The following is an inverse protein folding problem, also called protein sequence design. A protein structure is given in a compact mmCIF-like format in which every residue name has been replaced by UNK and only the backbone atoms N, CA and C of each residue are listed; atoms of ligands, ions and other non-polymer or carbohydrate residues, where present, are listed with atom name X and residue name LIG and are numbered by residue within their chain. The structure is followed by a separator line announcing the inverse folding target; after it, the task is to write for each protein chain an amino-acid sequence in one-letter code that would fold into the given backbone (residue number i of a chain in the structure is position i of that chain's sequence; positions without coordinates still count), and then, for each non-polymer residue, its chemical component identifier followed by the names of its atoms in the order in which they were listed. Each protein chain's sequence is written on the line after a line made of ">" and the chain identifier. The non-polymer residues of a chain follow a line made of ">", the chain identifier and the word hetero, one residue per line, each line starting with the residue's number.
data_IF_302389770713
#
_entry.id   IF_302389770713
#
_cell.length_a   1.000
_cell.length_b   1.000
_cell.length_c   1.000
_cell.angle_alpha   90.00
_cell.angle_beta   90.00
_cell.angle_gamma   90.00
#
_symmetry.space_group_name_H-M   'P 1'
#
loop_
_entity.id
_entity.type
_entity.pdbx_description
1 polymer ?
#
# COMPACT_ATOMS: atom_id res chain seq x y z
N UNK A 1 44.86 42.48 9.39
CA UNK A 1 43.48 42.13 8.59
C UNK A 1 43.38 41.29 8.35
N UNK A 2 42.09 40.55 8.67
CA UNK A 2 41.68 39.20 8.89
C UNK A 2 40.71 38.77 7.44
N UNK A 3 41.30 38.32 6.44
CA UNK A 3 40.37 38.49 5.18
C UNK A 3 38.80 37.59 5.86
N UNK A 4 37.92 37.52 5.65
CA UNK A 4 36.88 37.85 5.60
C UNK A 4 36.11 36.68 4.73
N UNK A 5 36.50 35.53 4.67
CA UNK A 5 36.13 34.09 4.07
C UNK A 5 34.34 34.22 4.17
N UNK A 6 33.86 34.90 3.38
CA UNK A 6 32.30 34.61 3.06
C UNK A 6 31.71 33.32 2.51
N UNK A 7 31.88 32.55 3.01
CA UNK A 7 31.45 30.97 2.35
C UNK A 7 29.82 31.88 2.69
N UNK A 8 29.15 31.95 1.29
CA UNK A 8 28.55 31.86 1.17
C UNK A 8 27.61 29.65 1.17
N UNK A 9 27.64 29.50 2.46
CA UNK A 9 26.82 28.37 2.09
C UNK A 9 25.30 28.17 2.89
N UNK A 10 24.49 29.33 2.04
CA UNK A 10 23.05 28.90 2.09
C UNK A 10 22.88 27.44 2.37
N UNK A 11 22.65 26.99 3.73
CA UNK A 11 22.03 25.49 4.28
C UNK A 11 21.20 25.25 3.16
N UNK A 12 21.14 25.01 1.74
CA UNK A 12 20.16 24.43 0.98
C UNK A 12 19.45 23.10 2.01
N UNK A 13 18.10 23.28 2.77
CA UNK A 13 17.87 22.32 3.03
C UNK A 13 17.19 21.33 1.96
N UNK A 14 17.77 20.27 2.01
CA UNK A 14 17.55 19.04 1.29
C UNK A 14 16.21 19.17 0.37
N UNK A 15 16.29 19.44 -1.01
CA UNK A 15 15.11 19.48 -1.61
C UNK A 15 14.17 20.60 -1.82
N UNK A 16 14.55 21.72 -2.46
CA UNK A 16 13.70 22.73 -3.16
C UNK A 16 12.96 22.19 -3.68
N UNK A 17 11.42 21.94 -3.61
CA UNK A 17 10.05 21.52 -4.36
C UNK A 17 10.79 23.26 -5.35
N UNK A 18 10.72 23.35 -6.04
CA UNK A 18 10.64 24.40 -7.59
C UNK A 18 10.46 23.76 -8.52
N UNK A 19 8.80 24.34 -8.88
CA UNK A 19 8.47 23.82 -10.49
C UNK A 19 7.46 22.29 -10.24
N UNK A 20 6.99 22.25 -11.18
CA UNK A 20 5.92 21.38 -11.73
C UNK A 20 6.24 19.43 -11.24
N UNK A 21 7.05 19.40 -10.72
CA UNK A 21 7.35 17.96 -10.21
C UNK A 21 7.52 17.89 -8.39
N UNK A 22 7.10 16.83 -8.03
CA UNK A 22 6.23 16.60 -6.48
C UNK A 22 7.70 15.39 -6.59
N UNK A 23 7.94 15.94 -5.42
CA UNK A 23 9.29 14.78 -4.77
C UNK A 23 10.96 15.12 -4.66
N UNK A 24 11.60 14.15 -4.51
CA UNK A 24 13.21 14.14 -4.42
C UNK A 24 13.95 13.51 -5.85
N UNK A 25 14.33 14.18 -6.57
CA UNK A 25 15.07 14.01 -7.99
C UNK A 25 16.85 13.61 -7.82
N UNK A 26 16.70 12.96 -8.64
CA UNK A 26 18.73 12.66 -9.05
C UNK A 26 19.24 13.82 -9.07
N UNK A 27 20.22 14.22 -8.57
CA UNK A 27 21.19 15.66 -8.88
C UNK A 27 21.84 15.27 -10.10
N UNK A 28 20.89 15.39 -11.26
CA UNK A 28 21.87 15.22 -12.85
C UNK A 28 23.21 16.07 -13.00
N UNK A 29 23.67 17.09 -11.42
CA UNK A 29 24.57 17.68 -11.39
C UNK A 29 25.96 17.09 -10.91
N UNK A 30 25.69 15.84 -10.52
CA UNK A 30 26.98 15.27 -9.69
C UNK A 30 27.32 14.54 -10.49
N UNK A 31 29.02 14.35 -10.82
CA UNK A 31 30.11 13.99 -11.64
C UNK A 31 29.73 12.79 -11.94
N UNK A 32 29.48 11.62 -11.32
CA UNK A 32 29.52 10.42 -12.03
C UNK A 32 28.00 10.10 -13.06
N UNK A 33 27.22 10.95 -12.23
CA UNK A 33 25.78 10.96 -13.39
C UNK A 33 26.18 11.59 -14.27
N UNK A 34 26.88 12.67 -14.50
CA UNK A 34 26.88 13.60 -15.73
C UNK A 34 27.76 12.79 -16.80
N UNK A 35 28.16 11.91 -16.03
CA UNK A 35 29.18 11.10 -17.42
C UNK A 35 28.31 9.80 -18.24
N UNK A 36 27.52 9.18 -17.21
CA UNK A 36 26.61 7.82 -17.53
C UNK A 36 25.60 8.51 -18.52
N UNK A 37 25.16 9.52 -18.20
CA UNK A 37 23.66 9.81 -18.74
C UNK A 37 22.57 9.61 -18.90
N UNK A 38 22.49 8.03 -18.41
CA UNK A 38 21.63 7.15 -17.74
C UNK A 38 21.92 6.36 -16.81
N UNK A 39 21.28 5.72 -15.69
CA UNK A 39 21.36 4.33 -14.98
C UNK A 39 22.04 3.26 -15.88
N UNK A 40 22.89 2.64 -14.95
CA UNK A 40 23.25 1.49 -16.03
C UNK A 40 22.48 0.22 -15.96
N UNK A 41 22.46 -0.77 -16.91
CA UNK A 41 20.82 -1.54 -16.54
C UNK A 41 22.02 -2.14 -15.72
N UNK A 42 21.26 -3.44 -14.29
CA UNK A 42 21.51 -4.00 -13.11
C UNK A 42 20.61 -5.50 -13.24
N UNK A 43 21.24 -6.56 -13.59
CA UNK A 43 20.63 -7.85 -13.87
C UNK A 43 20.22 -8.36 -12.59
N UNK A 44 21.63 -8.60 -11.54
CA UNK A 44 21.74 -9.19 -10.38
C UNK A 44 20.66 -8.45 -9.08
N UNK A 45 20.05 -7.49 -9.50
CA UNK A 45 18.89 -7.13 -8.29
C UNK A 45 17.64 -7.57 -8.91
N UNK A 46 16.67 -7.49 -7.99
CA UNK A 46 15.20 -8.57 -7.93
C UNK A 46 14.51 -8.02 -7.21
N UNK A 47 14.89 -7.24 -6.19
CA UNK A 47 13.99 -6.61 -5.27
C UNK A 47 14.15 -5.29 -4.57
N UNK A 48 13.57 -4.37 -5.00
CA UNK A 48 13.52 -3.01 -4.51
C UNK A 48 12.85 -2.36 -3.47
N UNK A 49 13.31 -1.84 -2.43
CA UNK A 49 12.28 -1.37 -1.37
C UNK A 49 12.80 0.49 -1.05
N UNK A 50 12.07 0.78 -1.08
CA UNK A 50 12.24 2.48 -0.58
C UNK A 50 11.25 2.20 0.71
N UNK A 51 12.15 2.46 1.60
CA UNK A 51 11.52 1.97 2.81
C UNK A 51 11.35 3.67 3.56
N UNK A 52 10.10 3.66 4.10
CA UNK A 52 9.36 4.86 4.94
C UNK A 52 10.27 6.00 5.88
N UNK A 53 11.93 5.62 6.49
CA UNK A 53 12.69 6.29 6.88
C UNK A 53 13.19 6.90 6.02
N UNK A 54 12.95 6.63 4.70
CA UNK A 54 13.39 7.86 3.57
C UNK A 54 12.77 8.98 3.73
N UNK A 55 11.76 8.99 4.75
CA UNK A 55 10.92 10.44 5.03
C UNK A 55 10.88 11.31 3.59
N UNK A 56 10.61 10.50 2.37
CA UNK A 56 10.58 11.79 1.37
C UNK A 56 9.69 11.11 0.36
N UNK A 57 9.00 11.73 -0.19
CA UNK A 57 8.33 11.46 -1.88
C UNK A 57 9.13 11.62 -2.46
N UNK A 58 9.56 10.15 -3.75
CA UNK A 58 10.52 10.16 -4.69
C UNK A 58 9.32 10.33 -5.71
N UNK A 59 9.97 11.50 -6.55
CA UNK A 59 9.57 11.96 -8.23
C UNK A 59 9.53 10.81 -9.26
N UNK A 60 8.16 10.35 -9.56
CA UNK A 60 8.20 9.23 -10.28
C UNK A 60 8.55 9.19 -11.71
N UNK A 61 9.02 10.25 -12.46
CA UNK A 61 9.08 10.27 -14.03
C UNK A 61 11.01 10.69 -13.89
N UNK A 62 11.12 11.62 -12.77
CA UNK A 62 13.08 11.85 -12.09
C UNK A 62 13.45 10.73 -11.19
N UNK A 63 12.92 10.16 -10.44
CA UNK A 63 13.66 9.32 -10.04
C UNK A 63 13.14 7.84 -10.00
N UNK A 64 12.38 7.18 -9.87
CA UNK A 64 11.58 5.92 -9.82
C UNK A 64 11.55 5.18 -10.73
N UNK A 65 10.92 5.75 -12.18
CA UNK A 65 11.23 5.29 -13.02
C UNK A 65 12.79 5.26 -13.81
N UNK A 66 13.79 5.81 -13.77
CA UNK A 66 14.95 5.62 -13.89
C UNK A 66 15.77 4.24 -13.55
N UNK A 67 15.38 4.33 -12.28
CA UNK A 67 15.28 3.12 -11.10
C UNK A 67 15.07 1.95 -11.56
N UNK A 68 13.53 1.91 -11.61
CA UNK A 68 13.04 0.65 -11.71
C UNK A 68 13.29 0.16 -13.43
N UNK A 69 13.43 1.11 -14.27
CA UNK A 69 13.98 0.80 -15.75
C UNK A 69 15.37 0.42 -15.85
N UNK A 70 16.15 0.67 -15.09
CA UNK A 70 17.87 0.45 -14.80
C UNK A 70 17.49 -0.87 -14.25
N UNK A 71 16.93 -1.44 -13.30
CA UNK A 71 16.13 -3.12 -12.67
C UNK A 71 16.15 -3.87 -13.59
N UNK A 72 16.53 -4.54 -14.26
CA UNK A 72 16.33 -5.50 -15.51
C UNK A 72 15.67 -6.64 -14.79
N UNK A 73 15.90 -7.52 -14.12
CA UNK A 73 15.31 -8.59 -13.25
C UNK A 73 14.16 -8.02 -11.96
N UNK A 74 14.33 -7.31 -11.92
CA UNK A 74 13.28 -6.59 -10.88
C UNK A 74 11.94 -7.26 -10.74
N UNK A 75 12.01 -8.14 -9.84
CA UNK A 75 10.30 -9.18 -9.29
C UNK A 75 9.69 -8.43 -8.27
N UNK A 76 10.26 -7.68 -7.43
CA UNK A 76 9.92 -7.48 -6.14
C UNK A 76 9.64 -6.09 -5.75
N UNK A 77 8.84 -4.87 -5.40
CA UNK A 77 9.31 -3.66 -5.41
C UNK A 77 8.22 -3.19 -4.58
N UNK A 78 8.79 -2.41 -3.35
CA UNK A 78 7.96 -1.69 -2.40
C UNK A 78 8.32 -0.58 -2.04
N UNK A 79 7.45 0.40 -2.27
CA UNK A 79 7.23 1.79 -1.83
C UNK A 79 6.20 2.55 -0.75
N UNK A 80 7.37 2.88 0.19
CA UNK A 80 6.53 3.50 1.03
C UNK A 80 7.13 4.67 1.34
N UNK A 81 6.47 5.45 1.23
CA UNK A 81 6.51 7.14 1.09
C UNK A 81 5.66 7.96 2.21
N UNK A 82 6.00 8.90 2.65
CA UNK A 82 5.68 9.90 3.31
C UNK A 82 4.57 10.92 2.34
N UNK A 83 2.98 11.12 2.97
CA UNK A 83 1.72 11.26 2.46
C UNK A 83 1.55 12.90 2.52
N UNK A 84 2.29 13.12 3.50
CA UNK A 84 1.66 14.89 4.64
C UNK A 84 2.57 15.32 4.92
N UNK A 85 4.39 15.33 5.30
CA UNK A 85 4.80 16.31 5.81
C UNK A 85 4.65 17.23 5.02
N UNK A 86 4.28 17.49 3.67
CA UNK A 86 4.05 19.02 3.11
C UNK A 86 3.13 19.53 2.94
N UNK A 87 2.38 19.78 3.94
CA UNK A 87 1.25 20.76 4.16
C UNK A 87 0.98 22.02 3.73
N UNK A 88 2.22 22.07 3.35
CA UNK A 88 2.45 23.19 2.80
C UNK A 88 1.67 23.63 1.25
N UNK A 89 1.44 22.49 0.64
CA UNK A 89 0.93 22.93 -1.01
C UNK A 89 -0.55 22.19 -1.28
N UNK A 90 -1.33 21.85 -0.32
CA UNK A 90 -3.13 21.60 -0.08
C UNK A 90 -3.24 21.11 -1.25
N UNK A 91 -4.82 21.00 -1.51
CA UNK A 91 -5.18 19.95 -2.86
C UNK A 91 -4.52 20.17 -3.94
N UNK A 92 -3.37 20.83 -4.59
CA UNK A 92 -2.83 20.78 -5.30
C UNK A 92 -2.05 19.92 -5.35
N UNK A 93 -0.89 19.29 -4.42
CA UNK A 93 0.00 17.85 -3.97
C UNK A 93 -0.57 16.92 -4.64
N UNK A 94 -2.08 16.73 -3.87
CA UNK A 94 -2.28 15.19 -4.01
C UNK A 94 -2.76 15.48 -5.67
N UNK A 95 -2.88 16.23 -6.39
CA UNK A 95 -3.39 16.13 -7.96
C UNK A 95 -1.77 15.77 -8.59
N UNK A 96 -1.02 16.51 -8.14
CA UNK A 96 0.33 16.24 -8.72
C UNK A 96 0.55 14.73 -8.38
N UNK A 97 0.50 14.28 -6.93
CA UNK A 97 1.00 12.83 -6.71
C UNK A 97 -0.18 11.93 -7.43
N UNK A 98 -1.19 11.89 -7.90
CA UNK A 98 -2.00 11.23 -8.53
C UNK A 98 -1.64 11.30 -9.82
N UNK A 99 -1.40 12.05 -10.41
CA UNK A 99 -0.52 12.13 -11.99
C UNK A 99 0.59 11.21 -11.61
N UNK A 100 1.32 11.61 -11.00
CA UNK A 100 2.85 10.66 -11.03
C UNK A 100 2.68 9.30 -10.70
N UNK A 101 1.84 8.78 -9.65
CA UNK A 101 1.16 7.77 -9.56
C UNK A 101 0.49 6.83 -10.45
N UNK A 102 -0.36 7.69 -11.56
CA UNK A 102 -0.78 7.21 -12.49
C UNK A 102 0.22 6.36 -13.42
N UNK A 103 1.52 7.69 -13.47
CA UNK A 103 2.95 7.04 -14.25
C UNK A 103 3.28 6.03 -13.91
N UNK A 104 3.45 5.90 -12.47
CA UNK A 104 4.12 4.93 -11.68
C UNK A 104 3.30 3.32 -12.35
N UNK A 105 2.25 3.60 -11.90
CA UNK A 105 1.37 2.20 -11.71
C UNK A 105 0.67 1.68 -13.46
N UNK A 106 0.64 3.00 -14.21
CA UNK A 106 -0.16 2.35 -16.08
C UNK A 106 1.73 2.36 -16.70
N UNK A 107 2.31 3.04 -15.99
CA UNK A 107 3.84 3.28 -17.20
C UNK A 107 4.51 2.26 -16.81
N UNK A 108 5.27 2.41 -15.52
CA UNK A 108 6.66 2.33 -15.03
C UNK A 108 6.42 0.91 -14.67
N UNK A 109 5.24 0.37 -13.95
CA UNK A 109 5.42 -0.89 -13.50
C UNK A 109 4.70 -1.70 -14.70
N UNK A 110 4.20 -1.19 -15.41
CA UNK A 110 3.03 -1.92 -16.67
C UNK A 110 4.23 -2.62 -17.46
N UNK A 111 5.45 -1.92 -17.80
CA UNK A 111 6.53 -1.83 -18.48
C UNK A 111 7.64 -3.10 -17.87
N UNK A 112 7.60 -3.37 -16.44
CA UNK A 112 7.94 -4.40 -16.06
C UNK A 112 7.62 -5.42 -15.96
N UNK A 113 8.36 -6.24 -16.82
CA UNK A 113 7.04 -7.64 -17.06
C UNK A 113 7.62 -8.99 -16.16
N UNK A 114 9.02 -8.76 -15.36
CA UNK A 114 9.55 -9.43 -14.29
C UNK A 114 8.62 -8.97 -13.09
N UNK A 115 8.28 -8.16 -13.16
CA UNK A 115 7.45 -7.95 -12.07
C UNK A 115 6.56 -8.86 -11.34
N UNK A 116 6.36 -9.00 -9.86
CA UNK A 116 5.47 -10.42 -9.52
C UNK A 116 4.62 -10.13 -8.21
N UNK A 117 5.44 -9.08 -7.39
CA UNK A 117 4.84 -8.32 -6.17
C UNK A 117 5.28 -6.56 -6.18
N UNK A 118 4.10 -6.49 -5.82
CA UNK A 118 4.19 -4.45 -5.69
C UNK A 118 3.37 -4.34 -4.32
N UNK A 119 4.40 -3.56 -3.32
CA UNK A 119 3.82 -2.89 -1.98
C UNK A 119 4.16 -1.35 -2.41
N UNK A 120 3.18 -1.13 -2.28
CA UNK A 120 2.84 1.10 -2.02
C UNK A 120 1.73 1.32 -0.52
N UNK A 121 3.23 1.76 0.38
CA UNK A 121 1.94 2.38 1.50
C UNK A 121 2.58 4.26 1.50
N UNK A 122 1.05 4.75 1.47
CA UNK A 122 1.35 6.23 1.80
C UNK A 122 0.81 6.71 2.68
N UNK A 123 2.35 7.04 3.81
CA UNK A 123 1.79 7.04 5.61
C UNK A 123 1.21 8.40 4.85
N UNK A 124 0.06 8.36 5.03
CA UNK A 124 -1.09 9.72 5.43
C UNK A 124 -1.30 10.37 7.06
N UNK A 125 -1.06 11.23 7.27
CA UNK A 125 -1.58 11.48 8.40
C UNK A 125 -2.64 11.98 9.00
N UNK A 126 -3.63 12.41 7.79
CA UNK A 126 -4.99 13.01 8.33
C UNK A 126 -6.40 11.78 7.48
N UNK A 127 -6.86 11.80 7.85
CA UNK A 127 -7.93 10.70 7.38
C UNK A 127 -9.22 11.69 6.95
N UNK A 128 -9.12 12.98 7.19
CA UNK A 128 -9.98 14.04 6.63
C UNK A 128 -9.42 14.39 5.09
N UNK A 129 -8.06 14.18 4.95
CA UNK A 129 -7.65 14.32 3.41
C UNK A 129 -8.07 13.44 2.69
N UNK A 130 -8.15 11.93 2.83
CA UNK A 130 -8.91 10.97 2.09
C UNK A 130 -10.07 11.40 1.76
N UNK A 131 -11.00 11.74 2.51
CA UNK A 131 -13.05 11.95 2.52
C UNK A 131 -13.12 12.76 1.66
N UNK A 132 -11.68 13.61 1.29
CA UNK A 132 -11.62 15.00 0.31
C UNK A 132 -11.43 14.54 -1.04
N UNK A 133 -11.35 13.38 -1.36
CA UNK A 133 -10.63 12.63 -2.16
C UNK A 133 -11.59 12.89 -3.56
N UNK A 134 -11.39 13.42 -4.56
CA UNK A 134 -12.40 12.80 -5.58
C UNK A 134 -11.94 11.52 -6.66
N UNK A 135 -12.70 10.33 -6.71
CA UNK A 135 -12.60 9.01 -7.66
C UNK A 135 -11.31 9.76 -8.31
N UNK A 136 -9.91 9.01 -8.81
CA UNK A 136 -9.69 9.31 -9.91
C UNK A 136 -9.64 8.03 -10.94
N UNK A 137 -10.53 8.11 -11.70
CA UNK A 137 -10.37 7.53 -12.82
C UNK A 137 -9.23 7.12 -13.41
N UNK A 138 -8.58 7.47 -13.62
CA UNK A 138 -7.32 7.38 -14.07
C UNK A 138 -5.68 6.89 -13.32
N UNK A 139 -5.99 6.69 -12.16
CA UNK A 139 -5.27 6.07 -10.98
C UNK A 139 -5.63 4.61 -10.82
N UNK A 140 -6.99 4.72 -10.56
CA UNK A 140 -7.44 3.08 -10.38
C UNK A 140 -7.24 2.46 -11.77
N UNK A 141 -8.08 3.15 -13.15
CA UNK A 141 -7.44 2.14 -14.38
C UNK A 141 -5.50 1.88 -14.00
N UNK A 142 -4.23 2.85 -14.00
CA UNK A 142 -3.45 2.64 -14.16
C UNK A 142 -3.11 1.30 -13.38
N UNK A 143 -3.58 1.06 -12.20
CA UNK A 143 -3.45 0.51 -11.11
C UNK A 143 -4.00 -1.09 -11.60
N UNK A 144 -5.35 -1.24 -12.27
CA UNK A 144 -6.08 -2.30 -12.38
C UNK A 144 -5.13 -2.47 -13.94
N UNK A 145 -4.66 -1.96 -14.62
CA UNK A 145 -4.64 -2.68 -16.18
C UNK A 145 -2.94 -3.04 -15.93
N UNK A 146 -1.93 -2.39 -14.73
CA UNK A 146 -0.81 -3.33 -15.06
C UNK A 146 -0.55 -3.79 -13.24
N UNK A 147 -1.88 -4.66 -12.69
CA UNK A 147 -1.69 -5.44 -11.89
C UNK A 147 -2.02 -6.83 -12.01
N UNK A 148 -2.74 -6.97 -12.91
CA UNK A 148 -3.37 -8.14 -13.62
C UNK A 148 -2.22 -9.25 -14.20
N UNK A 149 -0.91 -9.18 -14.51
CA UNK A 149 -0.14 -9.89 -14.43
C UNK A 149 0.81 -10.30 -12.92
N UNK A 150 0.39 -9.84 -11.60
CA UNK A 150 1.00 -9.61 -10.36
C UNK A 150 0.55 -11.02 -10.42
N UNK A 151 1.25 -12.01 -9.20
CA UNK A 151 1.06 -12.32 -8.05
C UNK A 151 0.82 -11.93 -6.78
N UNK A 152 1.28 -10.78 -6.39
CA UNK A 152 0.86 -9.83 -5.29
C UNK A 152 0.76 -8.83 -5.03
N UNK A 153 -0.11 -8.01 -4.84
CA UNK A 153 -0.47 -6.36 -5.01
C UNK A 153 -1.18 -6.16 -3.59
N UNK A 154 -0.20 -5.15 -2.93
CA UNK A 154 -0.19 -4.26 -1.31
C UNK A 154 -0.24 -3.17 -1.75
N UNK A 155 -1.63 -2.32 -1.59
CA UNK A 155 -1.81 -1.01 -1.91
C UNK A 155 -2.44 -0.33 -0.42
N UNK A 156 -1.77 0.67 0.49
CA UNK A 156 -2.36 1.19 1.32
C UNK A 156 -2.58 2.54 1.44
N UNK A 157 -3.39 3.33 1.57
CA UNK A 157 -3.78 4.99 1.22
C UNK A 157 -3.38 5.93 0.02
N UNK A 158 -2.76 4.93 -0.98
CA UNK A 158 -2.59 5.48 -2.46
C UNK A 158 -3.88 5.10 -3.38
N UNK A 159 -4.26 4.31 -3.56
CA UNK A 159 -5.53 3.75 -4.07
C UNK A 159 -6.70 3.73 -3.65
N UNK A 160 -8.06 4.14 -3.30
CA UNK A 160 -8.51 3.77 -2.77
C UNK A 160 -9.77 2.00 -3.25
N UNK A 161 -9.72 1.12 -2.53
CA UNK A 161 -10.15 -0.18 -2.71
C UNK A 161 -11.41 -0.12 -3.59
N UNK A 162 -12.36 0.86 -3.30
CA UNK A 162 -13.61 0.97 -3.90
C UNK A 162 -13.55 1.43 -5.17
N UNK A 163 -12.37 2.27 -5.58
CA UNK A 163 -12.06 3.11 -6.81
C UNK A 163 -11.16 1.50 -7.77
N UNK A 164 -10.56 0.94 -6.83
CA UNK A 164 -10.21 0.02 -8.02
C UNK A 164 -11.37 -0.71 -8.00
N UNK A 165 -12.02 -1.91 -7.61
CA UNK A 165 -13.31 -2.67 -7.85
C UNK A 165 -14.44 -2.07 -8.55
N UNK A 166 -14.89 -0.92 -8.58
CA UNK A 166 -15.47 -0.03 -9.42
C UNK A 166 -14.82 0.43 -10.64
N UNK A 167 -13.98 0.62 -10.65
CA UNK A 167 -13.26 0.29 -11.90
C UNK A 167 -13.30 -1.14 -13.06
N UNK A 168 -13.23 -2.14 -12.34
CA UNK A 168 -13.16 -3.08 -12.60
C UNK A 168 -14.48 -3.58 -13.37
N UNK A 169 -15.70 -2.76 -12.52
CA UNK A 169 -16.93 -3.65 -12.99
C UNK A 169 -17.62 -2.45 -13.87
N UNK A 170 -17.34 -1.45 -13.74
CA UNK A 170 -17.98 -0.53 -14.94
C UNK A 170 -17.58 -0.60 -16.67
N UNK A 171 -15.81 -0.53 -16.44
CA UNK A 171 -15.20 -1.13 -17.52
C UNK A 171 -15.35 -2.52 -18.36
N UNK A 172 -15.53 -3.62 -17.53
CA UNK A 172 -15.99 -4.61 -18.04
C UNK A 172 -16.57 -5.60 -16.98
N UNK A 173 -17.82 -5.16 -17.48
CA UNK A 173 -19.59 -5.92 -16.58
C UNK A 173 -19.65 -6.75 -16.88
N UNK A 174 -18.53 -7.86 -17.84
CA UNK A 174 -19.02 -9.15 -18.31
C UNK A 174 -17.55 -10.46 -17.70
N UNK A 175 -17.98 -10.95 -16.64
CA UNK A 175 -16.76 -11.50 -16.21
C UNK A 175 -15.54 -12.35 -16.70
N UNK A 176 -16.47 -12.94 -18.10
CA UNK A 176 -15.83 -14.23 -19.06
C UNK A 176 -15.07 -14.06 -20.26
N UNK A 177 -14.44 -12.70 -20.31
CA UNK A 177 -14.09 -11.52 -21.41
C UNK A 177 -12.96 -10.51 -21.47
N UNK A 178 -12.69 -10.70 -20.49
CA UNK A 178 -11.53 -8.76 -20.29
C UNK A 178 -10.99 -8.82 -18.80
N UNK A 179 -10.40 -8.14 -17.68
CA UNK A 179 -9.99 -8.06 -17.06
C UNK A 179 -9.43 -8.86 -16.00
N UNK A 180 -8.83 -10.10 -16.14
CA UNK A 180 -8.24 -11.15 -15.27
C UNK A 180 -6.92 -11.06 -15.20
N UNK A 181 -6.92 -11.71 -13.70
CA UNK A 181 -5.94 -11.51 -12.42
C UNK A 181 -5.16 -12.88 -12.69
N UNK A 182 -4.62 -14.42 -13.44
CA UNK A 182 -4.52 -15.20 -13.73
C UNK A 182 -3.57 -15.80 -12.73
N UNK A 183 -2.56 -15.23 -12.12
CA UNK A 183 -1.39 -14.91 -11.53
C UNK A 183 -1.74 -14.50 -9.83
N UNK A 184 -2.46 -13.58 -9.67
CA UNK A 184 -2.67 -12.71 -8.49
C UNK A 184 -3.02 -13.49 -7.11
N UNK A 185 -2.46 -14.14 -6.41
CA UNK A 185 -2.73 -15.13 -5.39
C UNK A 185 -2.81 -14.03 -3.98
N UNK A 186 -2.58 -12.82 -4.05
CA UNK A 186 -2.64 -11.97 -2.68
C UNK A 186 -3.04 -10.52 -2.98
N UNK A 187 -4.02 -10.29 -2.23
CA UNK A 187 -4.27 -8.69 -2.29
C UNK A 187 -4.41 -8.23 -0.94
N UNK A 188 -4.28 -7.18 -0.50
CA UNK A 188 -4.48 -6.45 0.48
C UNK A 188 -4.71 -4.54 0.35
N UNK A 189 -5.65 -4.02 0.05
CA UNK A 189 -5.92 -2.84 0.39
C UNK A 189 -6.70 -2.16 1.32
N UNK A 190 -6.62 -0.99 1.32
CA UNK A 190 -7.23 0.22 2.14
C UNK A 190 -8.49 0.58 1.56
N UNK A 191 -9.32 0.86 2.02
CA UNK A 191 -11.14 1.61 1.63
C UNK A 191 -11.03 2.46 2.81
N UNK A 192 -11.73 3.44 2.68
CA UNK A 192 -12.69 4.37 3.66
C UNK A 192 -14.05 4.12 4.01
N UNK A 193 -14.29 2.84 2.67
CA UNK A 193 -15.87 2.40 2.88
C UNK A 193 -15.76 1.79 3.79
N UNK A 194 -14.65 0.89 4.28
CA UNK A 194 -15.23 -0.17 5.77
C UNK A 194 -15.49 0.85 6.52
N UNK A 195 -16.62 0.85 7.17
CA UNK A 195 -17.76 1.81 7.70
C UNK A 195 -19.17 1.00 7.95
N UNK A 196 -19.66 0.94 9.28
CA UNK A 196 -20.99 0.59 9.32
C UNK A 196 -21.97 0.67 8.67
N UNK A 197 -22.04 1.70 7.87
CA UNK A 197 -23.14 1.49 6.30
C UNK A 197 -22.71 1.38 5.04
N UNK A 198 -21.21 1.46 4.60
CA UNK A 198 -20.90 1.11 3.45
C UNK A 198 -20.08 0.20 2.96
N UNK A 199 -19.75 -0.51 3.85
CA UNK A 199 -18.92 -2.23 4.19
C UNK A 199 -19.36 -3.01 3.07
N UNK A 200 -20.69 -3.10 3.25
CA UNK A 200 -20.89 -4.34 2.29
C UNK A 200 -21.34 -4.29 0.77
N UNK A 201 -21.35 -3.40 0.66
CA UNK A 201 -21.26 -2.36 -0.86
C UNK A 201 -19.72 -2.82 -1.84
N UNK A 202 -19.03 -2.54 -0.73
CA UNK A 202 -17.29 -2.61 -1.03
C UNK A 202 -16.91 -4.18 -0.87
N UNK A 203 -17.13 -4.73 0.53
CA UNK A 203 -17.29 -6.19 -0.07
C UNK A 203 -18.10 -7.31 -1.29
N UNK A 204 -18.88 -6.79 -1.35
CA UNK A 204 -19.72 -7.04 -2.48
C UNK A 204 -18.93 -6.99 -4.12
N UNK A 205 -18.22 -5.84 -4.19
CA UNK A 205 -17.70 -5.22 -5.29
C UNK A 205 -16.46 -6.07 -5.20
N UNK A 206 -15.21 -6.63 -4.10
CA UNK A 206 -14.80 -7.22 -4.12
C UNK A 206 -14.81 -8.31 -4.46
N UNK A 207 -16.09 -9.18 -3.59
CA UNK A 207 -16.23 -10.55 -4.37
C UNK A 207 -16.53 -10.59 -5.80
N UNK A 208 -17.56 -9.49 -6.31
CA UNK A 208 -17.43 -9.59 -8.00
C UNK A 208 -16.21 -9.70 -8.85
N UNK A 209 -15.47 -9.16 -8.46
CA UNK A 209 -13.91 -9.15 -9.18
C UNK A 209 -13.00 -10.28 -8.52
N UNK A 210 -12.61 -10.21 -7.22
CA UNK A 210 -12.75 -11.45 -6.87
C UNK A 210 -12.56 -13.18 -7.94
N UNK A 211 -13.85 -13.24 -8.47
CA UNK A 211 -14.29 -14.37 -9.39
C UNK A 211 -13.54 -14.25 -10.57
N UNK A 212 -12.61 -13.11 -10.81
CA UNK A 212 -11.37 -12.91 -11.88
C UNK A 212 -10.12 -12.94 -11.17
N UNK A 213 -9.59 -13.84 -10.18
CA UNK A 213 -8.14 -14.28 -9.57
C UNK A 213 -8.32 -15.72 -8.92
N UNK A 214 -8.42 -16.31 -10.23
CA UNK A 214 -8.70 -18.50 -9.84
C UNK A 214 -7.73 -18.53 -9.41
N UNK A 215 -6.87 -17.76 -8.68
CA UNK A 215 -5.72 -18.14 -7.63
C UNK A 215 -5.39 -17.48 -6.59
N UNK A 216 -6.83 -16.65 -6.26
CA UNK A 216 -6.74 -16.03 -4.74
C UNK A 216 -6.76 -16.74 -3.83
N UNK A 217 -5.75 -16.76 -3.04
CA UNK A 217 -5.47 -17.43 -1.70
C UNK A 217 -5.88 -16.50 -0.38
N UNK A 218 -5.43 -15.21 -0.63
CA UNK A 218 -6.00 -14.33 0.45
C UNK A 218 -6.17 -12.97 -0.03
N UNK A 219 -7.12 -12.40 0.41
CA UNK A 219 -7.90 -11.34 0.58
C UNK A 219 -7.92 -10.51 1.56
N UNK A 220 -7.47 -9.18 1.48
CA UNK A 220 -7.85 -8.17 3.02
C UNK A 220 -7.93 -6.81 2.69
N UNK A 221 -8.95 -6.41 3.18
CA UNK A 221 -9.42 -5.14 3.27
C UNK A 221 -9.29 -4.39 4.41
N UNK A 222 -8.90 -3.50 4.46
CA UNK A 222 -8.91 -2.47 5.71
C UNK A 222 -8.97 -1.40 5.82
N UNK A 223 -10.15 -0.19 6.71
CA UNK A 223 -9.59 0.61 7.22
C UNK A 223 -9.36 0.85 8.99
N UNK A 224 -8.91 1.96 9.23
CA UNK A 224 -8.95 2.37 10.80
C UNK A 224 -8.72 4.02 10.38
N UNK A 225 -9.72 4.41 11.43
CA UNK A 225 -9.69 5.88 11.35
C UNK A 225 -10.19 6.04 13.05
N UNK A 226 -10.23 7.27 13.84
CA UNK A 226 -10.32 8.24 15.15
C UNK A 226 -11.87 7.12 15.12
N UNK A 227 -12.94 6.81 14.11
CA UNK A 227 -14.26 6.46 14.83
C UNK A 227 -14.53 4.92 14.53
N UNK A 228 -13.65 4.38 13.86
CA UNK A 228 -13.88 3.10 13.09
C UNK A 228 -12.99 2.36 12.90
N UNK A 229 -12.59 0.83 13.14
CA UNK A 229 -11.75 0.06 12.97
C UNK A 229 -12.26 -1.01 12.10
N UNK A 230 -12.15 -1.59 10.89
CA UNK A 230 -12.81 -2.89 9.82
C UNK A 230 -11.67 -3.25 9.62
N UNK A 231 -11.96 -4.99 9.00
CA UNK A 231 -10.72 -5.39 8.48
C UNK A 231 -12.30 -6.87 7.80
N UNK A 232 -11.78 -7.32 6.54
CA UNK A 232 -12.11 -8.02 6.10
C UNK A 232 -11.27 -9.10 5.52
N UNK A 233 -10.63 -10.30 5.70
CA UNK A 233 -10.32 -11.27 5.62
C UNK A 233 -10.81 -12.30 4.69
N UNK A 234 -10.34 -12.75 3.75
CA UNK A 234 -10.87 -14.33 3.17
C UNK A 234 -9.34 -15.23 3.19
N UNK A 235 -9.67 -15.74 3.52
CA UNK A 235 -8.28 -17.12 3.18
C UNK A 235 -9.28 -18.36 2.35
N UNK A 236 -8.34 -18.51 1.29
CA UNK A 236 -8.57 -20.13 0.40
C UNK A 236 -7.99 -21.15 1.24
N UNK A 237 -7.82 -21.68 1.89
CA UNK A 237 -7.83 -22.79 2.61
C UNK A 237 -8.38 -23.52 2.25
N UNK A 238 -7.67 -24.94 1.46
CA UNK A 238 -8.45 -26.34 1.16
C UNK A 238 -9.10 -27.29 2.12
N UNK A 239 -8.79 -27.24 3.50
CA UNK A 239 -9.57 -27.84 4.31
C UNK A 239 -10.74 -26.73 5.18
N UNK A 240 -10.32 -25.95 5.09
CA UNK A 240 -11.93 -25.13 5.47
C UNK A 240 -11.64 -23.80 5.38
N UNK A 241 -11.96 -22.72 4.09
CA UNK A 241 -12.00 -21.69 3.76
C UNK A 241 -12.89 -20.73 4.58
N UNK A 242 -11.69 -19.24 4.79
CA UNK A 242 -12.46 -18.57 5.74
C UNK A 242 -12.96 -17.18 5.46
N UNK A 243 -13.50 -16.75 5.76
CA UNK A 243 -13.52 -15.40 6.13
C UNK A 243 -13.68 -14.63 7.28
N UNK A 244 -13.01 -13.98 7.91
CA UNK A 244 -13.01 -13.33 9.04
C UNK A 244 -13.34 -11.73 8.76
N UNK A 245 -14.46 -11.43 9.42
CA UNK A 245 -14.98 -10.23 9.50
C UNK A 245 -15.32 -9.24 10.81
N UNK A 246 -13.73 -8.51 11.35
CA UNK A 246 -13.16 -7.91 12.74
C UNK A 246 -14.00 -6.34 12.35
N UNK A 247 -14.57 -5.89 13.34
CA UNK A 247 -14.65 -4.80 13.26
C UNK A 247 -15.13 -3.97 14.88
N UNK A 248 -15.00 -2.85 15.30
CA UNK A 248 -15.05 -2.19 16.31
C UNK A 248 -16.57 -2.08 16.77
N UNK A 249 -17.49 -2.12 15.40
CA UNK A 249 -19.24 -1.67 15.68
C UNK A 249 -20.01 -2.82 15.57
N UNK A 250 -19.15 -4.40 16.38
CA UNK A 250 -20.00 -5.64 15.64
C UNK A 250 -20.95 -5.91 14.45
N UNK A 251 -20.17 -5.35 13.18
CA UNK A 251 -20.65 -5.36 12.43
C UNK A 251 -21.06 -6.66 11.88
N UNK A 252 -21.64 -7.21 10.70
CA UNK A 252 -21.84 -8.32 10.06
C UNK A 252 -22.33 -8.21 8.14
N UNK A 253 -21.68 -9.45 7.55
CA UNK A 253 -21.93 -9.39 6.13
C UNK A 253 -23.59 -9.49 5.90
N UNK A 254 -23.79 -9.14 4.95
CA UNK A 254 -25.31 -9.56 4.19
C UNK A 254 -25.36 -10.76 3.50
N UNK A 255 -26.59 -11.29 3.74
CA UNK A 255 -26.90 -12.80 3.08
C UNK A 255 -26.35 -12.70 2.08
N UNK A 256 -26.09 -11.59 0.82
CA UNK A 256 -25.67 -11.49 -0.52
C UNK A 256 -23.97 -11.60 -0.86
N UNK A 257 -23.37 -11.26 0.16
CA UNK A 257 -22.00 -11.03 0.35
C UNK A 257 -21.79 -12.46 0.74
N UNK A 258 -22.39 -12.97 1.46
CA UNK A 258 -21.97 -14.73 2.33
C UNK A 258 -22.06 -15.65 0.96
N UNK A 259 -23.10 -15.25 -0.04
CA UNK A 259 -23.75 -15.84 -0.27
C UNK A 259 -22.11 -16.11 -1.71
N UNK A 260 -22.37 -14.71 -2.12
CA UNK A 260 -21.02 -15.06 -3.49
C UNK A 260 -19.44 -15.18 -2.67
N UNK A 261 -19.33 -14.80 -1.68
CA UNK A 261 -17.97 -15.49 -1.40
C UNK A 261 -18.07 -16.91 -1.01
N UNK A 262 -18.89 -17.78 -0.70
CA UNK A 262 -19.21 -19.14 -0.55
C UNK A 262 -19.37 -19.32 -2.41
N UNK A 263 -19.45 -18.71 -3.50
CA UNK A 263 -19.03 -19.13 -4.55
C UNK A 263 -17.77 -19.29 -4.93
N UNK A 264 -16.74 -18.17 -4.26
CA UNK A 264 -15.72 -17.60 -4.57
C UNK A 264 -14.52 -19.16 -3.75
N UNK A 265 -15.23 -19.53 -2.86
CA UNK A 265 -14.74 -20.79 -1.86
C UNK A 265 -14.75 -22.12 -2.84
N UNK A 266 -16.37 -22.26 -3.02
CA UNK A 266 -16.59 -23.17 -3.70
C UNK A 266 -15.41 -23.50 -5.34
N UNK A 267 -15.75 -22.86 -5.99
CA UNK A 267 -14.22 -22.28 -7.14
C UNK A 267 -13.17 -23.12 -7.19
N UNK A 268 -11.97 -22.47 -5.81
CA UNK A 268 -11.11 -22.59 -4.62
C UNK A 268 -11.20 -24.00 -5.11
N UNK A 269 -11.90 -25.06 -5.16
CA UNK A 269 -11.54 -26.56 -4.82
C UNK A 269 -11.66 -26.81 -3.52
N UNK A 270 -12.51 -26.08 -2.28
CA UNK A 270 -12.50 -26.23 -1.09
C UNK A 270 -13.17 -27.16 -0.99
N UNK A 271 -12.86 -27.79 0.10
CA UNK A 271 -13.73 -29.19 0.49
C UNK A 271 -14.71 -29.03 1.29
N UNK A 272 -14.89 -28.00 2.05
CA UNK A 272 -16.18 -27.78 2.74
C UNK A 272 -16.68 -25.92 2.44
N UNK A 273 -17.47 -25.89 3.33
CA UNK A 273 -18.32 -24.95 2.77
C UNK A 273 -17.67 -23.42 3.68
N UNK A 274 -17.53 -22.55 3.11
CA UNK A 274 -17.09 -21.20 3.64
C UNK A 274 -17.60 -21.01 5.32
N UNK A 275 -16.36 -21.13 5.94
CA UNK A 275 -16.56 -20.43 7.46
C UNK A 275 -16.52 -18.86 7.65
N UNK A 276 -17.45 -18.20 8.40
CA UNK A 276 -17.56 -17.24 8.48
C UNK A 276 -17.38 -16.42 9.96
N UNK A 277 -16.38 -16.03 10.04
CA UNK A 277 -15.84 -15.60 11.56
C UNK A 277 -15.85 -14.03 11.78
N UNK A 278 -16.27 -13.39 12.85
CA UNK A 278 -17.11 -12.31 13.26
C UNK A 278 -16.08 -12.26 14.58
N UNK A 279 -15.45 -10.79 14.51
CA UNK A 279 -14.37 -10.62 15.97
C UNK A 279 -15.30 -9.20 15.79
N UNK A 280 -15.37 -8.73 17.24
CA UNK A 280 -15.69 -7.21 17.95
C UNK A 280 -14.20 -7.12 18.22
N UNK A 281 -13.68 -5.65 17.54
CA UNK A 281 -12.49 -5.01 17.63
C UNK A 281 -12.52 -4.29 19.04
N UNK A 282 -11.94 -3.96 20.15
CA UNK A 282 -12.01 -3.62 21.04
C UNK A 282 -11.35 -1.99 20.91
N UNK A 283 -12.00 -0.43 20.53
CA UNK A 283 -12.14 0.37 20.25
C UNK A 283 -10.68 1.18 20.59
N UNK A 284 -10.45 0.54 21.92
CA UNK A 284 -9.34 0.84 22.98
C UNK A 284 -8.25 0.72 22.31
N UNK A 285 -8.06 -0.43 21.50
CA UNK A 285 -6.68 -1.03 20.90
C UNK A 285 -6.36 -0.36 20.00
N UNK A 286 -7.15 0.28 19.25
CA UNK A 286 -6.77 1.34 17.89
C UNK A 286 -6.24 3.06 18.23
N UNK A 287 -6.53 3.27 19.73
CA UNK A 287 -5.76 4.58 20.16
C UNK A 287 -4.65 5.06 19.35
N UNK A 288 -4.09 4.41 18.74
CA UNK A 288 -2.96 4.52 17.34
C UNK A 288 -3.80 3.84 16.18
N UNK A 289 -3.80 5.37 15.37
CA UNK A 289 -4.39 4.77 13.62
C UNK A 289 -3.62 3.69 13.11
N UNK A 290 -2.57 3.35 13.56
CA UNK A 290 -1.88 2.33 12.89
C UNK A 290 -1.69 0.79 13.47
N UNK A 291 -2.36 0.69 14.93
CA UNK A 291 -2.70 -0.07 15.25
C UNK A 291 -3.24 -1.63 14.62
N UNK A 292 -4.13 -1.32 14.16
CA UNK A 292 -4.84 -1.85 12.93
C UNK A 292 -3.64 -2.69 12.31
N UNK A 293 -2.45 -2.55 11.75
CA UNK A 293 -1.16 -2.91 11.20
C UNK A 293 -0.86 -4.22 11.74
N UNK A 294 -1.19 -4.33 13.40
CA UNK A 294 -0.68 -5.77 14.13
C UNK A 294 -1.58 -7.02 13.68
N UNK A 295 -2.71 -6.26 13.07
CA UNK A 295 -3.75 -7.68 13.21
C UNK A 295 -3.93 -7.38 11.29
N UNK A 296 -3.32 -7.60 10.98
CA UNK A 296 -3.39 -7.58 9.29
C UNK A 296 -2.01 -8.65 9.42
N UNK A 297 -2.69 -9.84 8.60
CA UNK A 297 -1.86 -11.13 8.44
C UNK A 297 -1.03 -10.79 7.25
N UNK A 298 -1.57 -10.16 6.38
CA UNK A 298 -0.42 -9.58 5.05
C UNK A 298 0.07 -8.28 5.51
N UNK A 299 0.55 -8.20 6.62
CA UNK A 299 1.21 -6.63 6.84
C UNK A 299 2.55 -6.17 6.98
N UNK A 300 3.58 -7.75 6.92
CA UNK A 300 4.58 -7.79 6.13
C UNK A 300 5.26 -7.99 4.89
N UNK A 301 3.86 -7.92 4.28
CA UNK A 301 3.85 -8.12 2.93
C UNK A 301 3.82 -6.43 1.69
N UNK A 302 2.47 -5.74 2.99
CA UNK A 302 2.51 -4.42 2.83
C UNK A 302 3.90 -3.56 2.98
N UNK A 303 4.35 -3.72 4.28
CA UNK A 303 5.68 -2.92 4.96
C UNK A 303 6.59 -4.02 4.92
N UNK A 304 7.54 -2.92 4.76
CA UNK A 304 8.75 -3.43 5.55
C UNK A 304 8.84 -3.73 6.70
N UNK A 305 9.69 -4.88 7.55
CA UNK A 305 9.60 -4.86 9.02
C UNK A 305 10.03 -4.20 9.65
N UNK A 306 11.04 -3.06 9.39
CA UNK A 306 11.49 -1.98 10.11
C UNK A 306 10.22 -0.81 9.88
N UNK A 307 9.93 -0.63 9.26
CA UNK A 307 8.51 0.46 8.96
C UNK A 307 7.48 0.01 9.56
N UNK A 308 7.07 -0.96 9.58
CA UNK A 308 5.98 -1.68 10.42
C UNK A 308 6.03 -1.69 12.04
N UNK A 309 7.46 -1.58 12.34
CA UNK A 309 7.72 -1.85 13.69
C UNK A 309 7.56 -0.49 14.37
N UNK A 310 8.33 0.54 12.95
CA UNK A 310 8.08 1.99 13.70
C UNK A 310 6.84 2.62 13.52
N UNK A 311 5.40 2.51 12.61
CA UNK A 311 4.41 2.73 12.43
C UNK A 311 3.76 2.36 14.32
N UNK A 312 3.86 1.12 14.27
CA UNK A 312 3.57 0.27 15.93
C UNK A 312 3.44 0.96 16.80
N UNK A 313 4.97 1.49 16.90
CA UNK A 313 5.79 1.91 18.32
C UNK A 313 5.80 3.48 18.13
N UNK A 314 5.17 4.32 16.95
CA UNK A 314 4.87 6.03 16.79
C UNK A 314 3.75 6.03 17.70
N UNK A 315 3.76 7.01 18.54
CA UNK A 315 2.95 7.92 19.87
C UNK A 315 3.13 7.48 20.74
N UNK A 316 3.75 6.25 21.46
CA UNK A 316 4.23 5.30 22.22
C UNK A 316 5.02 6.28 23.32
N UNK A 317 4.64 6.84 24.33
CA UNK A 317 5.45 7.66 24.54
C UNK A 317 7.05 7.05 25.09
N UNK A 318 7.73 8.04 24.66
CA UNK A 318 9.39 7.41 25.15
C UNK A 318 10.05 6.95 26.21
N UNK A 319 9.30 6.90 27.72
CA UNK A 319 9.89 6.00 28.76
C UNK A 319 10.06 4.32 28.87
N UNK A 320 9.13 4.28 28.03
CA UNK A 320 8.64 2.32 27.95
C UNK A 320 10.17 1.94 26.75
N UNK A 321 10.16 2.74 25.69
CA UNK A 321 11.71 2.26 24.77
C UNK A 321 13.17 2.16 25.89
N UNK A 322 12.87 2.58 26.82
CA UNK A 322 14.65 2.11 27.55
C UNK A 322 14.32 0.96 28.56
N UNK A 323 12.84 0.33 28.54
CA UNK A 323 12.73 -0.09 30.32
C UNK A 323 13.04 -1.77 28.98
N UNK A 324 12.46 -1.70 27.85
CA UNK A 324 12.50 -3.13 27.14
C UNK A 324 13.92 -3.35 26.65
N UNK A 325 15.03 -2.49 26.24
CA UNK A 325 16.24 -2.59 26.19
C UNK A 325 17.04 -2.77 26.96
N UNK A 326 16.75 -2.50 28.50
CA UNK A 326 17.82 -3.25 29.32
C UNK A 326 16.73 -4.28 30.24
N UNK A 327 16.10 -5.14 29.74
CA UNK A 327 15.22 -6.02 30.17
C UNK A 327 15.81 -7.14 28.93
N UNK A 328 16.11 -6.99 27.94
CA UNK A 328 16.87 -8.27 27.01
C UNK A 328 18.49 -8.04 27.21
N UNK A 329 18.80 -6.76 27.88
CA UNK A 329 20.62 -7.17 27.89
C UNK A 329 20.88 -7.84 29.36
N UNK A 330 19.75 -7.54 30.56
CA UNK A 330 20.04 -8.06 31.92
C UNK A 330 20.16 -9.62 31.54
N UNK A 331 18.97 -10.68 30.99
CA UNK A 331 18.84 -11.88 30.18
C UNK A 331 20.12 -12.54 29.94
N UNK A 332 20.78 -11.72 28.85
CA UNK A 332 22.12 -12.11 28.24
C UNK A 332 23.12 -12.30 28.86
N UNK A 333 23.31 -11.67 30.20
CA UNK A 333 24.30 -11.48 31.08
C UNK A 333 24.43 -12.16 32.39
N UNK A 334 23.60 -13.76 32.50
CA UNK A 334 23.46 -14.91 33.45
C UNK A 334 23.30 -16.15 32.54
N UNK A 335 24.07 -16.46 31.21
CA UNK A 335 24.05 -17.86 31.07
C UNK A 335 25.66 -17.60 30.98
#
# INVERSE_FOLDING_TARGET
>A
MPLKCRSHHKTRLYGELRGETVGLRFDMRVHPVRQLKTLPRVRVVDTFVIRRQCLRYFSVPKTLQPIIQSLTQLKHLRYEHWGALFNSMGPAWLRLRDEEHALLFGRVLHSKRTLKSVACYEDMTSAKLRSQRTPRIGLARALVESSQRLEELHFAHNVDAKDFFSHVIVEDPHPNKGMEWKKLERISLTSVQLKPDTCNLLILQAATVAQRMPKLQRMELWHADASSSCMFQYKADPEQPVVRFSSTWFGRLGGLEEKVWQLIASKQGSRHQLMIEYKLLDQNDFSNRNSILRFLDQGDRLLNATSRHQLLNEGVPSPVLKMSILATAMFRAQI
#
